data_IF_435100821336
#
_entry.id   IF_435100821336
#
_cell.length_a   1.000
_cell.length_b   1.000
_cell.length_c   1.000
_cell.angle_alpha   90.00
_cell.angle_beta   90.00
_cell.angle_gamma   90.00
#
_symmetry.space_group_name_H-M   'P 1'
#
loop_
_entity.id
_entity.type
_entity.pdbx_description
1 polymer ?
#
# COMPACT_ATOMS: atom_id res chain seq x y z
N UNK A 1 2.55 -50.98 -34.85
CA UNK A 1 2.60 -50.10 -33.61
C UNK A 1 2.18 -49.03 -33.18
N UNK A 2 0.78 -48.86 -32.69
CA UNK A 2 0.00 -47.52 -32.69
C UNK A 2 -0.06 -47.61 -31.20
N UNK A 3 0.15 -46.86 -30.03
CA UNK A 3 -0.10 -46.40 -28.57
C UNK A 3 -1.22 -45.52 -28.42
N UNK A 4 -1.90 -46.10 -28.71
CA UNK A 4 -3.29 -45.15 -28.55
C UNK A 4 -3.85 -44.15 -26.82
N UNK A 5 -3.77 -43.15 -26.39
CA UNK A 5 -3.83 -42.30 -25.43
C UNK A 5 -5.25 -42.82 -24.83
N UNK A 6 -5.34 -43.16 -24.04
CA UNK A 6 -6.54 -43.56 -23.30
C UNK A 6 -7.10 -42.25 -22.49
N UNK A 7 -8.42 -41.32 -23.26
CA UNK A 7 -8.76 -40.37 -22.58
C UNK A 7 -9.71 -40.84 -21.34
N UNK A 8 -9.26 -40.29 -20.04
CA UNK A 8 -10.04 -40.53 -19.22
C UNK A 8 -11.07 -39.23 -19.14
N UNK A 9 -12.13 -40.44 -19.36
CA UNK A 9 -13.73 -39.64 -19.56
C UNK A 9 -13.68 -39.01 -17.43
N UNK A 10 -13.64 -37.78 -17.58
CA UNK A 10 -14.14 -37.24 -16.00
C UNK A 10 -15.48 -37.36 -15.51
N UNK A 11 -15.90 -38.11 -14.58
CA UNK A 11 -17.07 -38.61 -14.23
C UNK A 11 -17.77 -37.02 -13.66
N UNK A 12 -18.80 -36.86 -14.04
CA UNK A 12 -19.52 -35.03 -13.72
C UNK A 12 -20.03 -35.57 -12.40
N UNK A 13 -19.21 -34.53 -11.32
CA UNK A 13 -20.28 -34.31 -10.19
C UNK A 13 -21.87 -34.20 -9.86
N UNK A 14 -22.11 -35.15 -9.48
CA UNK A 14 -23.70 -35.15 -9.07
C UNK A 14 -23.72 -33.75 -8.38
N UNK A 15 -24.06 -33.06 -8.78
CA UNK A 15 -24.30 -31.64 -8.07
C UNK A 15 -25.53 -31.63 -6.76
N UNK A 16 -26.02 -32.84 -7.11
CA UNK A 16 -27.79 -32.40 -6.49
C UNK A 16 -27.28 -33.29 -4.77
N UNK A 17 -26.45 -34.15 -5.00
CA UNK A 17 -25.47 -35.27 -3.23
C UNK A 17 -24.90 -33.85 -3.25
N UNK A 18 -23.82 -32.60 -3.25
CA UNK A 18 -23.34 -31.35 -3.18
C UNK A 18 -24.41 -30.49 -2.35
N UNK A 19 -25.47 -30.15 -3.41
CA UNK A 19 -26.64 -29.30 -2.60
C UNK A 19 -27.13 -30.04 -1.29
N UNK A 20 -27.22 -31.54 -1.10
CA UNK A 20 -27.88 -32.19 0.31
C UNK A 20 -26.95 -31.55 1.43
N UNK A 21 -25.38 -31.95 0.96
CA UNK A 21 -24.32 -31.60 2.19
C UNK A 21 -24.55 -30.49 2.74
N UNK A 22 -24.56 -29.33 1.75
CA UNK A 22 -24.94 -28.05 2.64
C UNK A 22 -26.18 -28.31 3.12
N UNK A 23 -27.05 -27.85 2.66
CA UNK A 23 -28.49 -27.78 3.10
C UNK A 23 -28.80 -28.65 4.43
N UNK A 24 -28.04 -29.53 4.60
CA UNK A 24 -28.02 -30.42 6.06
C UNK A 24 -27.68 -29.54 7.06
N UNK A 25 -26.77 -28.70 7.11
CA UNK A 25 -26.13 -28.06 7.72
C UNK A 25 -27.08 -26.75 8.32
N UNK A 26 -27.34 -27.17 10.13
CA UNK A 26 -28.69 -26.02 10.58
C UNK A 26 -27.71 -25.25 11.08
N UNK A 27 -26.33 -25.05 11.75
CA UNK A 27 -25.67 -23.82 12.23
C UNK A 27 -24.86 -23.28 11.30
N UNK A 28 -24.59 -21.98 11.54
CA UNK A 28 -24.34 -21.15 11.17
C UNK A 28 -22.22 -21.27 10.88
N UNK A 29 -22.15 -21.92 12.30
CA UNK A 29 -20.27 -22.11 11.83
C UNK A 29 -19.91 -23.26 11.50
N UNK A 30 -20.89 -23.98 11.03
CA UNK A 30 -20.49 -25.48 10.61
C UNK A 30 -20.77 -25.06 9.21
N UNK A 31 -21.43 -24.31 8.06
CA UNK A 31 -21.64 -23.93 6.56
C UNK A 31 -20.66 -23.17 6.47
N UNK A 32 -19.99 -22.05 7.45
CA UNK A 32 -18.84 -21.06 7.00
C UNK A 32 -18.07 -22.12 7.31
N UNK A 33 -17.54 -23.11 8.23
CA UNK A 33 -16.06 -24.16 8.25
C UNK A 33 -16.25 -25.06 6.64
N UNK A 34 -18.08 -25.46 6.05
CA UNK A 34 -17.86 -25.86 4.73
C UNK A 34 -17.53 -24.65 3.60
N UNK A 35 -17.73 -23.77 3.77
CA UNK A 35 -17.55 -22.67 2.15
C UNK A 35 -16.00 -22.55 2.61
N UNK A 36 -15.26 -22.88 3.68
CA UNK A 36 -13.63 -22.60 3.44
C UNK A 36 -13.20 -23.23 2.78
N UNK A 37 -14.24 -24.89 3.03
CA UNK A 37 -13.26 -26.09 2.58
C UNK A 37 -13.43 -26.14 1.27
N UNK A 38 -15.09 -26.22 1.05
CA UNK A 38 -15.29 -26.47 -0.78
C UNK A 38 -15.49 -24.99 -1.71
N UNK A 39 -14.89 -23.94 -0.97
CA UNK A 39 -15.01 -22.98 -1.62
C UNK A 39 -14.74 -22.69 -3.27
N UNK A 40 -13.63 -23.54 -3.89
CA UNK A 40 -13.62 -23.56 -5.31
C UNK A 40 -14.69 -24.44 -5.67
N UNK A 41 -15.05 -24.99 -5.16
CA UNK A 41 -16.52 -26.21 -5.66
C UNK A 41 -17.34 -25.28 -5.70
N UNK A 42 -17.78 -24.39 -4.88
CA UNK A 42 -18.81 -23.91 -4.94
C UNK A 42 -18.91 -22.83 -6.07
N UNK A 43 -17.56 -21.61 -6.24
CA UNK A 43 -17.32 -21.35 -7.56
C UNK A 43 -17.45 -21.48 -8.67
N UNK A 44 -17.12 -22.72 -9.18
CA UNK A 44 -17.17 -23.09 -9.90
C UNK A 44 -18.79 -24.24 -10.18
N UNK A 45 -19.22 -24.41 -9.71
CA UNK A 45 -20.82 -24.85 -9.63
C UNK A 45 -21.77 -24.69 -10.86
N UNK A 46 -22.34 -25.04 -11.40
CA UNK A 46 -23.35 -24.54 -12.01
C UNK A 46 -24.43 -24.17 -11.32
N UNK A 47 -25.07 -23.06 -11.75
CA UNK A 47 -25.79 -21.26 -11.02
C UNK A 47 -26.71 -22.34 -10.00
N UNK A 48 -27.09 -23.31 -10.04
CA UNK A 48 -28.31 -24.03 -9.59
C UNK A 48 -27.67 -24.60 -8.12
N UNK A 49 -26.88 -24.34 -8.45
CA UNK A 49 -25.74 -24.87 -6.90
C UNK A 49 -25.47 -23.53 -6.38
N UNK A 50 -25.11 -22.38 -6.62
CA UNK A 50 -24.83 -21.28 -6.26
C UNK A 50 -25.95 -21.08 -5.95
N UNK A 51 -26.95 -20.62 -6.28
CA UNK A 51 -28.47 -20.23 -5.81
C UNK A 51 -28.94 -20.81 -4.72
N UNK A 52 -28.54 -22.20 -4.63
CA UNK A 52 -29.21 -22.99 -3.24
C UNK A 52 -28.10 -22.52 -2.32
N UNK A 53 -26.97 -22.35 -2.20
CA UNK A 53 -26.38 -22.02 -1.52
C UNK A 53 -26.15 -20.90 -0.84
N UNK A 54 -26.55 -19.96 -1.93
CA UNK A 54 -26.58 -18.14 -1.36
C UNK A 54 -28.10 -18.06 -0.16
N UNK A 55 -29.09 -19.17 -1.22
CA UNK A 55 -30.41 -19.27 -0.16
C UNK A 55 -30.11 -19.67 1.25
N UNK A 56 -29.47 -20.95 1.36
CA UNK A 56 -29.02 -21.17 2.45
C UNK A 56 -28.22 -20.44 3.45
N UNK A 57 -27.08 -19.63 3.10
CA UNK A 57 -26.06 -19.26 4.03
C UNK A 57 -27.67 -17.72 4.20
N UNK A 58 -28.29 -17.22 3.32
CA UNK A 58 -28.95 -16.09 3.50
C UNK A 58 -29.83 -16.13 5.00
N UNK A 59 -30.56 -17.70 4.75
CA UNK A 59 -30.97 -18.14 5.77
C UNK A 59 -30.90 -18.27 7.25
N UNK A 60 -29.38 -18.70 7.13
CA UNK A 60 -28.26 -18.77 8.15
C UNK A 60 -27.73 -17.61 9.16
N UNK A 61 -27.65 -16.87 8.01
CA UNK A 61 -26.78 -15.15 8.69
C UNK A 61 -27.11 -13.92 8.01
N UNK A 62 -28.70 -14.29 7.70
CA UNK A 62 -29.80 -12.70 7.26
C UNK A 62 -28.71 -12.00 6.20
N UNK A 63 -27.90 -12.59 5.13
CA UNK A 63 -27.14 -11.71 4.31
C UNK A 63 -26.92 -12.46 3.75
N UNK A 64 -26.63 -11.85 1.74
CA UNK A 64 -26.90 -12.96 1.03
C UNK A 64 -24.96 -13.19 0.96
N UNK A 65 -24.85 -14.13 0.62
CA UNK A 65 -23.52 -14.88 0.67
C UNK A 65 -22.20 -14.00 -0.68
N UNK A 66 -21.42 -13.28 -0.50
CA UNK A 66 -20.39 -13.19 -1.27
C UNK A 66 -19.13 -13.49 -1.30
N UNK A 67 -18.82 -14.49 -2.56
CA UNK A 67 -17.72 -15.00 -2.09
C UNK A 67 -16.71 -13.99 -2.01
N UNK A 68 -15.71 -14.18 -1.63
CA UNK A 68 -14.57 -13.17 -1.35
C UNK A 68 -13.44 -13.56 -2.82
N UNK A 69 -13.60 -12.25 -3.77
CA UNK A 69 -13.17 -12.50 -5.37
C UNK A 69 -11.51 -12.36 -4.93
N UNK A 70 -10.90 -13.41 -4.48
CA UNK A 70 -9.21 -13.32 -4.79
C UNK A 70 -8.95 -14.47 -5.05
N UNK A 71 -8.46 -15.08 -6.50
CA UNK A 71 -7.64 -14.94 -7.44
C UNK A 71 -7.58 -15.34 -8.71
N UNK A 72 -8.13 -14.20 -9.75
CA UNK A 72 -8.40 -14.06 -10.94
C UNK A 72 -7.50 -13.08 -11.65
N UNK A 73 -6.47 -13.41 -12.61
CA UNK A 73 -5.57 -12.14 -12.78
C UNK A 73 -6.40 -10.98 -14.03
N UNK A 74 -6.35 -9.84 -12.81
CA UNK A 74 -6.89 -8.85 -13.62
C UNK A 74 -6.60 -8.70 -15.08
N UNK A 75 -7.54 -9.11 -15.77
CA UNK A 75 -7.99 -8.48 -16.99
C UNK A 75 -8.82 -7.32 -16.62
N UNK A 76 -8.15 -6.34 -16.88
CA UNK A 76 -8.67 -4.88 -17.09
C UNK A 76 -9.51 -4.52 -17.67
N UNK A 77 -10.64 -4.79 -18.04
CA UNK A 77 -12.11 -4.39 -18.70
C UNK A 77 -11.95 -2.96 -17.95
N UNK A 78 -12.31 -1.66 -19.20
CA UNK A 78 -12.59 -0.53 -18.72
C UNK A 78 -13.66 -0.09 -18.17
N UNK A 79 -13.14 0.39 -16.83
CA UNK A 79 -14.36 0.71 -15.99
C UNK A 79 -15.24 2.16 -16.36
N UNK A 80 -16.27 2.05 -17.30
CA UNK A 80 -16.84 3.62 -17.56
C UNK A 80 -16.27 4.89 -16.72
N UNK A 81 -15.70 5.48 -17.03
CA UNK A 81 -15.96 6.94 -16.75
C UNK A 81 -16.28 8.08 -15.31
N UNK A 82 -15.30 8.42 -15.24
CA UNK A 82 -14.57 9.92 -15.17
C UNK A 82 -15.74 9.80 -13.46
N UNK A 83 -14.45 10.14 -12.24
CA UNK A 83 -14.52 10.92 -11.03
C UNK A 83 -15.23 10.23 -9.58
N UNK A 84 -15.11 8.90 -10.01
CA UNK A 84 -14.87 7.95 -8.60
C UNK A 84 -13.77 8.30 -7.48
N UNK A 85 -13.67 9.87 -7.11
CA UNK A 85 -12.91 10.77 -5.74
C UNK A 85 -13.33 10.38 -4.99
N UNK A 86 -14.17 9.35 -4.89
CA UNK A 86 -14.25 8.49 -3.37
C UNK A 86 -13.82 7.55 -2.94
N UNK A 87 -13.00 7.17 -3.66
CA UNK A 87 -11.96 5.77 -2.94
C UNK A 87 -10.93 6.11 -2.86
N UNK A 88 -10.84 6.23 -1.70
CA UNK A 88 -9.79 6.60 -0.69
C UNK A 88 -9.41 4.99 0.39
N UNK A 89 -8.00 4.30 -0.05
CA UNK A 89 -8.12 3.53 0.89
C UNK A 89 -8.32 4.05 2.79
N UNK A 90 -8.51 2.72 3.19
CA UNK A 90 -9.10 3.37 4.53
C UNK A 90 -7.63 3.43 5.16
N UNK A 91 -7.93 4.93 6.05
CA UNK A 91 -6.93 5.21 6.75
C UNK A 91 -6.00 4.21 8.10
N UNK A 92 -6.46 2.69 8.13
CA UNK A 92 -6.25 1.92 8.76
C UNK A 92 -5.43 0.86 8.06
N UNK A 93 -4.74 1.30 6.84
CA UNK A 93 -3.58 0.61 6.83
C UNK A 93 -2.21 0.63 7.14
N UNK A 94 -1.50 0.14 8.08
CA UNK A 94 -0.51 -0.07 8.39
C UNK A 94 0.88 0.04 7.64
N UNK A 95 0.83 0.96 7.06
CA UNK A 95 2.21 0.96 6.04
C UNK A 95 3.07 0.66 6.64
N UNK A 96 3.85 0.06 7.65
CA UNK A 96 4.79 0.13 7.93
C UNK A 96 4.86 -1.55 9.11
N UNK A 97 6.10 -2.56 8.35
CA UNK A 97 5.92 -3.93 8.71
C UNK A 97 7.11 -3.77 10.13
N UNK A 98 6.75 -4.44 11.45
CA UNK A 98 7.61 -4.49 12.11
C UNK A 98 8.93 -5.72 11.16
N UNK A 99 9.76 -5.54 10.96
CA UNK A 99 11.08 -6.08 10.95
C UNK A 99 12.26 -6.22 12.06
N UNK A 100 12.46 -7.44 11.96
CA UNK A 100 13.75 -7.59 13.22
C UNK A 100 14.97 -7.64 12.53
N UNK A 101 15.64 -6.89 12.93
CA UNK A 101 17.64 -6.16 12.75
C UNK A 101 18.23 -7.02 13.73
N UNK A 102 18.94 -8.09 13.19
CA UNK A 102 19.91 -8.71 14.08
C UNK A 102 21.19 -7.10 14.45
N UNK A 103 21.54 -6.63 13.18
CA UNK A 103 22.23 -5.59 13.31
C UNK A 103 21.89 -4.41 12.78
N UNK A 104 22.23 -3.27 13.50
CA UNK A 104 22.27 -1.92 12.69
C UNK A 104 23.82 -1.11 12.53
N UNK A 105 23.48 -0.43 11.66
CA UNK A 105 24.72 -0.02 10.76
C UNK A 105 24.26 1.86 11.06
N UNK A 106 25.22 2.66 11.78
CA UNK A 106 24.84 4.15 11.33
C UNK A 106 26.05 4.85 10.74
N UNK A 107 25.68 6.15 10.64
CA UNK A 107 27.10 7.04 9.91
C UNK A 107 26.34 8.23 10.11
N UNK A 108 27.01 9.37 11.11
CA UNK A 108 26.68 10.58 10.82
C UNK A 108 27.13 11.60 10.24
N UNK A 109 25.91 12.64 9.38
CA UNK A 109 25.86 12.80 8.59
C UNK A 109 25.86 14.48 8.84
N UNK A 110 26.38 15.82 8.85
CA UNK A 110 26.46 17.15 8.86
C UNK A 110 26.02 17.95 7.84
N UNK A 111 24.29 18.21 7.94
CA UNK A 111 24.08 19.63 6.72
C UNK A 111 24.00 20.60 7.28
N UNK A 112 24.41 21.90 6.20
CA UNK A 112 23.99 23.50 7.01
C UNK A 112 22.43 23.66 6.78
N UNK A 113 21.71 24.24 7.45
CA UNK A 113 19.91 24.68 7.24
C UNK A 113 20.43 25.72 7.67
N UNK A 114 19.79 27.06 6.44
CA UNK A 114 20.17 28.68 7.28
C UNK A 114 21.91 28.79 7.21
N UNK A 115 21.23 29.16 8.84
CA UNK A 115 22.36 29.38 9.62
C UNK A 115 23.60 28.46 10.39
N UNK A 116 22.49 27.41 10.73
CA UNK A 116 22.66 26.62 11.92
C UNK A 116 23.25 24.96 10.81
N UNK A 117 24.13 24.44 11.72
CA UNK A 117 24.42 23.09 11.11
C UNK A 117 23.80 22.05 12.01
N UNK A 118 23.27 21.15 11.35
CA UNK A 118 22.37 19.87 11.58
C UNK A 118 23.25 18.74 11.77
N UNK A 119 22.94 17.67 12.28
CA UNK A 119 23.48 16.08 12.10
C UNK A 119 22.30 15.65 11.48
N UNK A 120 22.51 14.71 10.72
CA UNK A 120 21.57 13.43 10.64
C UNK A 120 22.52 11.97 10.56
N UNK A 121 21.36 11.09 10.27
CA UNK A 121 22.14 10.00 10.23
C UNK A 121 21.49 9.32 8.99
N UNK A 122 22.53 8.39 8.98
CA UNK A 122 22.00 7.09 7.49
C UNK A 122 21.87 5.76 8.35
N UNK A 123 20.79 4.91 8.25
CA UNK A 123 20.86 4.02 9.14
C UNK A 123 20.54 2.73 8.09
N UNK A 124 21.40 1.69 8.47
CA UNK A 124 21.50 0.22 8.02
C UNK A 124 20.94 -0.59 8.43
N UNK A 125 19.92 -1.53 8.56
CA UNK A 125 19.92 -2.78 8.85
C UNK A 125 20.38 -4.26 8.20
N UNK A 126 21.00 -5.11 9.09
CA UNK A 126 21.20 -6.51 8.48
C UNK A 126 19.99 -7.44 9.54
N UNK A 127 19.28 -7.82 8.29
CA UNK A 127 17.87 -8.95 8.82
C UNK A 127 18.52 -10.23 8.99
N UNK A 128 17.75 -11.21 9.58
CA UNK A 128 18.61 -12.46 9.56
C UNK A 128 18.32 -13.21 8.61
N UNK A 129 18.07 -12.78 7.08
CA UNK A 129 17.93 -13.35 6.07
C UNK A 129 19.81 -13.06 5.80
N UNK A 130 20.41 -12.18 6.42
CA UNK A 130 22.25 -11.80 5.95
C UNK A 130 21.67 -10.29 4.58
N UNK A 131 20.99 -10.09 4.68
CA UNK A 131 20.67 -9.18 3.99
C UNK A 131 21.00 -7.63 4.28
N UNK A 132 21.99 -6.85 4.03
CA UNK A 132 21.62 -5.29 4.17
C UNK A 132 20.83 -4.51 3.57
N UNK A 133 20.31 -3.65 4.60
CA UNK A 133 18.78 -3.20 3.64
C UNK A 133 19.18 -1.46 4.46
N UNK A 134 18.80 -0.39 3.35
CA UNK A 134 18.78 0.85 3.95
C UNK A 134 17.70 1.02 4.61
N UNK A 135 17.49 1.64 5.67
CA UNK A 135 16.39 2.25 6.44
C UNK A 135 16.34 3.33 6.18
N UNK A 136 17.00 4.56 6.27
CA UNK A 136 16.78 5.70 6.53
C UNK A 136 17.98 7.00 5.62
N UNK A 137 17.98 7.44 4.96
CA UNK A 137 19.05 7.88 4.31
C UNK A 137 19.52 9.14 4.56
N UNK A 138 19.19 10.19 5.86
CA UNK A 138 19.57 11.04 6.35
C UNK A 138 18.44 11.35 7.57
N UNK A 139 18.12 10.81 8.66
CA UNK A 139 17.07 10.96 9.48
C UNK A 139 17.93 11.88 10.30
N UNK A 140 16.77 12.81 10.74
CA UNK A 140 17.20 13.34 12.18
C UNK A 140 17.66 13.06 13.27
N UNK A 141 17.75 13.86 14.20
CA UNK A 141 18.27 13.39 15.53
C UNK A 141 16.95 13.31 16.61
N UNK A 142 15.73 14.38 16.04
CA UNK A 142 14.53 14.06 16.77
C UNK A 142 14.03 12.63 16.39
N UNK A 143 13.95 12.43 15.15
CA UNK A 143 13.53 11.15 14.66
C UNK A 143 13.79 10.52 14.69
N UNK A 144 15.20 10.23 15.30
CA UNK A 144 15.75 9.02 15.85
C UNK A 144 15.43 8.47 16.93
N UNK A 145 15.39 9.38 18.10
CA UNK A 145 13.87 8.81 19.19
C UNK A 145 13.21 8.38 19.10
N UNK A 146 12.45 9.36 18.06
CA UNK A 146 10.83 8.76 17.94
C UNK A 146 10.78 7.60 17.05
N UNK A 147 11.67 6.81 16.02
CA UNK A 147 11.28 5.98 15.81
C UNK A 147 12.37 4.90 16.05
N UNK A 148 13.13 4.99 16.88
CA UNK A 148 14.14 4.09 17.74
C UNK A 148 14.13 3.88 19.42
N UNK A 149 13.37 4.92 19.53
CA UNK A 149 13.11 5.02 21.12
C UNK A 149 14.12 5.61 22.00
N UNK A 150 14.29 5.93 22.80
CA UNK A 150 14.90 6.72 23.82
C UNK A 150 16.58 5.99 24.01
N UNK A 151 16.18 4.89 24.28
CA UNK A 151 17.59 3.70 24.81
C UNK A 151 18.43 3.62 23.63
N UNK A 152 17.96 3.15 21.85
CA UNK A 152 18.74 3.07 21.18
C UNK A 152 19.52 4.26 20.54
N UNK A 153 18.54 5.23 20.34
CA UNK A 153 18.63 7.05 19.78
C UNK A 153 19.36 7.23 20.66
N UNK A 154 19.77 7.29 22.00
CA UNK A 154 20.90 7.45 22.89
C UNK A 154 21.93 7.05 22.65
N UNK A 155 21.81 5.76 22.56
CA UNK A 155 23.53 5.02 22.56
C UNK A 155 24.17 5.69 21.03
N UNK A 156 22.85 5.59 20.01
CA UNK A 156 23.29 6.10 18.55
C UNK A 156 23.91 7.25 18.71
N UNK A 157 23.34 8.20 19.16
CA UNK A 157 23.83 9.60 19.45
C UNK A 157 25.53 9.79 20.18
N UNK A 158 24.87 9.12 21.24
CA UNK A 158 26.29 9.11 22.41
C UNK A 158 27.56 8.32 21.24
N UNK A 159 27.43 7.56 20.92
CA UNK A 159 28.79 6.80 20.04
C UNK A 159 28.99 7.83 18.95
N UNK A 160 27.94 8.39 18.20
CA UNK A 160 28.44 9.77 17.50
C UNK A 160 28.92 10.54 17.56
N UNK A 161 29.42 10.95 18.50
CA UNK A 161 29.98 12.14 19.73
C UNK A 161 31.39 11.63 19.48
N UNK A 162 31.87 10.42 19.51
CA UNK A 162 33.02 9.88 19.59
C UNK A 162 33.64 10.16 18.21
N UNK A 163 33.11 8.95 17.59
CA UNK A 163 33.27 8.07 16.47
C UNK A 163 32.11 8.69 15.11
N UNK A 164 32.34 8.60 13.99
CA UNK A 164 31.54 9.14 12.79
C UNK A 164 31.09 8.24 12.13
N UNK A 165 30.54 6.85 12.23
CA UNK A 165 30.02 5.64 12.41
C UNK A 165 30.28 4.96 12.86
N UNK A 166 29.47 3.58 13.18
CA UNK A 166 28.79 2.59 14.49
C UNK A 166 28.26 1.81 14.06
N UNK A 167 28.42 0.49 14.58
CA UNK A 167 27.17 -0.82 14.52
C UNK A 167 26.83 -0.99 16.33
N UNK A 168 25.44 -1.33 16.00
CA UNK A 168 24.68 -1.81 16.85
C UNK A 168 24.75 -3.47 17.03
N UNK A 169 25.03 -4.33 17.87
CA UNK A 169 24.46 -5.89 17.91
C UNK A 169 22.99 -6.15 18.60
N UNK A 170 22.25 -5.85 18.16
CA UNK A 170 21.00 -5.80 19.47
C UNK A 170 19.58 -6.59 18.41
N UNK A 171 19.15 -7.71 18.31
CA UNK A 171 17.78 -7.64 18.02
C UNK A 171 16.65 -6.63 18.20
N UNK A 172 16.84 -5.62 17.02
CA UNK A 172 16.00 -5.11 17.27
C UNK A 172 14.71 -4.85 16.27
N UNK A 173 13.54 -4.71 16.65
CA UNK A 173 12.30 -4.63 15.79
C UNK A 173 11.84 -3.07 15.66
N UNK A 174 12.29 -2.96 14.11
CA UNK A 174 11.97 -1.75 13.72
C UNK A 174 10.81 -1.93 12.76
N UNK A 175 9.92 -1.10 12.70
CA UNK A 175 8.42 -0.82 11.67
C UNK A 175 9.61 0.10 10.58
N UNK A 176 9.65 -0.82 9.33
CA UNK A 176 10.58 -0.61 7.83
C UNK A 176 9.24 -0.44 7.23
N UNK A 177 9.24 0.66 6.40
CA UNK A 177 8.60 1.17 5.59
C UNK A 177 8.32 0.29 4.50
N UNK A 178 6.41 0.23 4.23
CA UNK A 178 6.44 -0.57 3.28
C UNK A 178 6.13 0.04 1.83
N UNK A 179 6.36 -0.59 1.02
CA UNK A 179 5.75 -0.20 -0.20
C UNK A 179 4.92 -0.26 -1.05
N UNK A 180 3.75 0.42 -1.84
CA UNK A 180 2.57 0.28 -2.03
C UNK A 180 2.27 0.85 -3.47
N UNK A 181 1.99 -0.24 -4.52
CA UNK A 181 1.81 0.66 -5.56
C UNK A 181 0.52 1.15 -5.35
N UNK A 182 0.66 2.62 -5.85
CA UNK A 182 -1.12 3.20 -5.79
C UNK A 182 -1.33 3.84 -6.77
N UNK A 183 -2.73 4.25 -7.30
CA UNK A 183 -3.06 5.15 -8.69
C UNK A 183 -3.78 6.08 -7.85
N UNK A 184 -3.17 7.58 -8.18
CA UNK A 184 -4.08 8.97 -7.90
C UNK A 184 -5.15 9.09 -8.82
N UNK A 185 -5.99 9.46 -7.90
CA UNK A 185 -7.41 10.12 -8.86
C UNK A 185 -7.44 11.25 -9.89
N UNK A 186 -7.82 10.88 -11.08
CA UNK A 186 -7.88 11.86 -12.14
C UNK A 186 -8.55 13.54 -11.39
N UNK A 187 -7.77 14.00 -11.89
CA UNK A 187 -8.51 15.76 -11.74
C UNK A 187 -9.66 16.02 -11.41
N UNK A 188 -10.27 16.61 -10.72
CA UNK A 188 -11.62 16.66 -10.87
C UNK A 188 -12.07 18.11 -11.64
N UNK A 189 -11.47 19.02 -11.41
CA UNK A 189 -11.44 20.10 -12.31
C UNK A 189 -10.69 20.75 -13.03
N UNK A 190 -10.72 21.96 -13.61
CA UNK A 190 -9.67 22.19 -14.28
C UNK A 190 -8.50 23.20 -13.55
N UNK A 191 -9.22 23.29 -12.36
CA UNK A 191 -8.05 24.22 -11.31
C UNK A 191 -6.91 23.14 -10.64
N UNK A 192 -7.21 21.71 -10.74
CA UNK A 192 -6.69 21.18 -9.83
C UNK A 192 -5.22 20.70 -10.33
N UNK A 193 -4.26 20.59 -9.81
CA UNK A 193 -2.90 20.42 -10.43
C UNK A 193 -2.88 18.74 -11.25
N UNK A 194 -2.47 18.93 -12.75
CA UNK A 194 -2.33 17.72 -13.41
C UNK A 194 -1.66 17.38 -12.86
N UNK A 195 -0.28 17.09 -11.96
CA UNK A 195 0.67 16.07 -11.35
C UNK A 195 0.21 16.69 -9.52
N UNK A 196 0.37 15.61 -9.08
CA UNK A 196 0.32 15.32 -7.83
C UNK A 196 2.05 15.43 -7.51
N UNK A 197 1.87 16.13 -6.24
CA UNK A 197 3.41 17.10 -5.81
C UNK A 197 3.21 16.41 -4.36
N UNK A 198 3.79 15.89 -3.55
CA UNK A 198 3.86 15.30 -2.17
C UNK A 198 5.38 15.99 -1.34
N UNK A 199 5.38 16.54 -0.84
CA UNK A 199 6.82 17.07 -0.37
C UNK A 199 7.21 16.11 1.47
N UNK A 200 7.80 15.73 1.83
CA UNK A 200 8.10 14.93 2.74
C UNK A 200 9.70 15.47 3.14
N UNK A 201 10.11 16.12 4.57
CA UNK A 201 11.26 16.11 4.79
C UNK A 201 12.51 17.08 3.57
N UNK A 202 11.86 17.65 2.79
CA UNK A 202 12.23 18.66 2.06
C UNK A 202 12.67 17.82 0.65
N UNK A 203 12.42 16.48 0.37
CA UNK A 203 12.36 15.57 -0.59
C UNK A 203 10.60 16.13 -1.58
N UNK A 204 10.71 16.54 -2.73
CA UNK A 204 9.57 16.78 -3.46
C UNK A 204 9.54 15.40 -4.28
N UNK A 205 8.27 14.74 -4.37
CA UNK A 205 7.92 13.53 -5.26
C UNK A 205 6.60 14.06 -6.05
N UNK A 206 6.71 14.08 -7.70
CA UNK A 206 5.63 14.59 -8.56
C UNK A 206 5.62 13.53 -9.29
N UNK A 207 3.99 13.21 -9.35
CA UNK A 207 3.91 12.25 -10.29
C UNK A 207 2.94 12.34 -10.79
N UNK A 208 1.88 11.82 -11.86
CA UNK A 208 1.23 11.94 -12.88
C UNK A 208 -0.16 11.30 -12.31
N UNK A 209 -0.99 11.56 -12.46
CA UNK A 209 -2.46 11.38 -12.10
C UNK A 209 -2.92 10.08 -12.67
N UNK A 210 -3.55 9.03 -12.39
CA UNK A 210 -4.18 7.76 -13.19
C UNK A 210 -3.11 7.30 -13.64
N UNK A 211 -1.59 7.08 -13.53
CA UNK A 211 -0.47 6.45 -13.69
C UNK A 211 -0.14 5.56 -12.23
N UNK A 212 0.27 4.16 -12.58
CA UNK A 212 -0.04 3.50 -11.57
C UNK A 212 1.45 4.45 -10.68
N UNK A 213 2.22 4.23 -9.61
CA UNK A 213 2.89 4.55 -8.79
C UNK A 213 3.80 3.73 -7.64
N UNK A 214 4.54 3.33 -7.73
CA UNK A 214 5.18 2.68 -6.32
C UNK A 214 5.69 3.85 -5.48
N UNK A 215 5.69 3.56 -3.97
CA UNK A 215 5.76 4.75 -3.36
C UNK A 215 5.99 4.10 -2.18
N UNK A 216 7.08 5.00 -1.11
CA UNK A 216 7.17 4.45 0.20
C UNK A 216 5.88 4.67 0.93
N UNK A 217 5.37 4.31 1.86
CA UNK A 217 4.09 4.14 3.02
C UNK A 217 4.07 5.74 3.56
N UNK A 218 5.58 6.34 3.94
CA UNK A 218 5.38 7.65 4.49
C UNK A 218 4.79 8.72 3.44
N UNK A 219 4.99 8.73 2.11
CA UNK A 219 4.67 9.54 1.26
C UNK A 219 2.49 9.21 1.51
N UNK A 220 2.22 7.95 1.22
CA UNK A 220 1.21 8.05 1.74
C UNK A 220 0.54 8.49 2.38
N UNK A 221 0.97 8.28 3.92
CA UNK A 221 0.59 9.15 5.19
C UNK A 221 0.67 10.12 5.09
N UNK A 222 1.75 11.01 4.40
CA UNK A 222 1.23 12.55 4.05
C UNK A 222 0.27 12.44 2.81
N UNK A 223 0.03 11.90 2.25
CA UNK A 223 -1.29 12.07 1.15
C UNK A 223 -2.35 12.23 1.77
N UNK A 224 -2.57 10.82 2.83
CA UNK A 224 -3.69 10.97 3.96
C UNK A 224 -4.03 12.53 4.89
N UNK A 225 -2.97 13.09 5.44
CA UNK A 225 -2.39 13.81 5.78
C UNK A 225 -2.94 15.01 5.41
N UNK A 226 -2.74 15.41 4.08
CA UNK A 226 -2.79 16.37 3.07
C UNK A 226 -4.20 16.86 3.07
N UNK A 227 -5.10 17.61 3.33
CA UNK A 227 -6.67 18.02 3.54
C UNK A 227 -6.83 19.10 2.86
N UNK A 228 -7.97 19.60 2.30
CA UNK A 228 -8.40 20.84 1.76
C UNK A 228 -9.91 21.04 2.85
N UNK A 229 -9.97 22.32 3.25
CA UNK A 229 -10.96 22.34 3.66
C UNK A 229 -12.18 23.06 2.49
N UNK A 230 -13.60 22.53 3.17
CA UNK A 230 -14.95 22.66 2.08
C UNK A 230 -15.14 24.01 2.78
N UNK A 231 -15.59 24.87 2.30
CA UNK A 231 -16.40 25.86 2.43
C UNK A 231 -17.74 26.25 2.30
N UNK A 232 -18.87 26.45 3.24
CA UNK A 232 -20.18 26.91 2.27
C UNK A 232 -20.35 28.30 2.42
N UNK A 233 -21.13 28.84 1.46
CA UNK A 233 -21.63 30.22 1.90
C UNK A 233 -23.51 30.31 1.64
N UNK A 234 -23.95 30.42 2.84
CA UNK A 234 -25.23 30.37 2.78
C UNK A 234 -25.91 31.95 2.91
N UNK A 235 -26.65 32.81 2.04
CA UNK A 235 -27.11 33.90 1.87
C UNK A 235 -27.04 34.71 3.11
N UNK A 236 -26.60 35.46 3.76
CA UNK A 236 -26.93 36.27 5.20
C UNK A 236 -25.77 35.93 5.87
N UNK A 237 -25.38 34.78 5.87
CA UNK A 237 -24.29 34.35 6.83
C UNK A 237 -22.88 33.92 6.45
N UNK A 238 -21.27 34.66 6.89
CA UNK A 238 -20.40 34.62 6.77
C UNK A 238 -20.04 33.02 6.16
N UNK A 239 -18.97 33.15 5.32
CA UNK A 239 -18.15 31.95 4.68
C UNK A 239 -18.08 30.73 6.06
N UNK A 240 -18.54 29.39 6.18
CA UNK A 240 -18.77 28.77 7.37
C UNK A 240 -17.69 27.40 6.66
N UNK A 241 -17.22 26.97 7.26
CA UNK A 241 -16.32 25.85 7.25
C UNK A 241 -16.87 24.36 7.59
N UNK A 242 -17.69 23.57 6.50
CA UNK A 242 -18.25 22.09 6.37
C UNK A 242 -18.06 21.21 6.77
N UNK A 243 -16.20 20.91 5.94
CA UNK A 243 -15.41 20.02 6.45
C UNK A 243 -13.97 19.60 5.96
N UNK A 244 -13.49 18.97 5.51
CA UNK A 244 -12.43 18.80 4.77
C UNK A 244 -12.53 17.84 3.60
N UNK A 245 -11.63 17.35 3.07
CA UNK A 245 -11.59 16.22 2.05
C UNK A 245 -9.80 16.47 1.32
N UNK A 246 -9.32 15.33 0.94
CA UNK A 246 -8.11 15.13 0.75
C UNK A 246 -7.51 15.52 -0.31
N UNK A 247 -6.80 16.77 -0.80
CA UNK A 247 -6.27 16.84 -1.81
C UNK A 247 -5.55 16.17 -2.64
N UNK A 248 -5.26 15.04 -2.20
CA UNK A 248 -5.01 13.54 -3.45
C UNK A 248 -5.39 12.31 -2.99
N UNK A 249 -6.57 11.97 -3.32
CA UNK A 249 -6.94 11.13 -3.15
C UNK A 249 -6.50 9.68 -4.19
N UNK A 250 -6.28 8.63 -3.82
CA UNK A 250 -5.42 7.76 -4.51
C UNK A 250 -6.03 6.55 -3.55
N UNK A 251 -5.83 5.49 -4.92
CA UNK A 251 -6.22 3.55 -4.58
C UNK A 251 -5.43 2.71 -4.20
N UNK A 252 -4.53 2.42 -3.75
CA UNK A 252 -3.73 1.06 -3.62
C UNK A 252 -4.07 -0.16 -4.09
N UNK A 253 -2.74 -0.32 -5.41
CA UNK A 253 -3.46 -1.72 -5.47
C UNK A 253 -2.89 -2.73 -5.59
N UNK A 254 -1.59 -2.47 -4.60
CA UNK A 254 -0.96 -3.49 -4.13
C UNK A 254 -0.15 -3.15 -3.47
N UNK A 255 0.49 -4.43 -2.49
CA UNK A 255 1.82 -4.02 -2.27
C UNK A 255 2.89 -4.39 -2.75
N UNK A 256 4.27 -3.80 -2.76
CA UNK A 256 5.49 -3.66 -3.79
C UNK A 256 6.37 -4.01 -2.43
N UNK A 257 7.70 -4.16 -3.62
CA UNK A 257 9.38 -4.43 -2.85
C UNK A 257 9.85 -3.11 -3.66
N UNK A 258 10.66 -2.87 -2.09
CA UNK A 258 11.74 -1.76 -2.34
C UNK A 258 12.84 -1.63 -3.69
N UNK A 259 12.94 -2.52 -4.03
CA UNK A 259 13.66 -2.63 -5.43
C UNK A 259 12.55 -2.22 -6.45
N UNK A 260 11.61 -2.48 -6.77
CA UNK A 260 10.73 -2.26 -7.89
C UNK A 260 10.52 -0.27 -7.59
N UNK A 261 10.39 -0.27 -6.56
CA UNK A 261 10.32 1.48 -6.03
C UNK A 261 11.39 1.73 -6.92
N UNK A 262 12.88 1.15 -6.60
CA UNK A 262 14.20 1.86 -6.91
C UNK A 262 14.07 2.14 -8.80
N UNK A 263 14.07 0.73 -8.80
CA UNK A 263 14.08 1.12 -10.62
C UNK A 263 12.79 1.61 -11.55
N UNK A 264 11.67 1.84 -11.05
CA UNK A 264 10.55 3.06 -11.46
C UNK A 264 11.29 4.68 -10.98
N UNK A 265 11.52 4.87 -9.85
CA UNK A 265 12.31 6.16 -9.36
C UNK A 265 12.82 6.50 -10.35
N UNK A 266 14.12 5.66 -10.33
CA UNK A 266 15.34 5.69 -11.77
C UNK A 266 15.16 6.17 -13.16
N UNK A 267 13.92 5.40 -13.26
CA UNK A 267 13.36 5.21 -14.67
C UNK A 267 12.44 7.30 -14.95
N UNK A 268 11.48 7.38 -13.67
CA UNK A 268 10.73 8.65 -13.42
C UNK A 268 11.89 9.87 -13.54
N UNK A 269 13.12 9.68 -12.59
CA UNK A 269 14.31 10.90 -12.61
C UNK A 269 14.68 10.83 -14.05
N UNK A 270 14.98 9.90 -14.76
CA UNK A 270 15.46 10.07 -16.30
C UNK A 270 14.90 10.77 -16.72
N UNK A 271 13.21 10.17 -17.24
CA UNK A 271 12.14 11.18 -18.07
C UNK A 271 12.12 12.70 -17.75
N UNK A 272 12.07 12.60 -16.26
CA UNK A 272 12.14 14.35 -15.62
C UNK A 272 13.29 14.84 -16.59
N UNK A 273 14.65 14.60 -16.10
CA UNK A 273 15.34 14.98 -16.49
C UNK A 273 15.83 15.35 -18.00
N UNK A 274 15.04 14.61 -19.04
CA UNK A 274 15.48 14.63 -20.49
C UNK A 274 14.03 15.77 -20.47
N UNK A 275 12.74 16.01 -20.18
CA UNK A 275 12.26 17.18 -19.91
C UNK A 275 12.32 18.21 -19.82
N UNK A 276 12.90 18.83 -18.64
CA UNK A 276 13.70 19.62 -18.49
C UNK A 276 14.58 20.36 -19.40
N UNK A 277 15.05 19.39 -19.72
CA UNK A 277 16.35 19.57 -20.57
C UNK A 277 15.90 20.22 -22.02
N UNK A 278 14.54 19.34 -22.62
CA UNK A 278 14.04 19.96 -23.73
C UNK A 278 13.30 20.92 -23.51
N UNK A 279 13.01 21.69 -21.97
CA UNK A 279 12.42 23.00 -22.24
C UNK A 279 13.08 24.13 -22.10
N UNK A 280 14.52 24.14 -21.70
CA UNK A 280 15.30 24.61 -21.49
C UNK A 280 16.04 24.98 -23.42
N UNK A 281 15.81 23.56 -24.02
CA UNK A 281 16.33 23.75 -25.48
C UNK A 281 15.30 25.16 -26.18
N UNK A 282 14.28 24.77 -25.92
CA UNK A 282 12.59 25.41 -26.42
C UNK A 282 12.78 27.21 -26.29
N UNK A 283 13.40 27.53 -25.33
CA UNK A 283 13.60 28.90 -24.46
C UNK A 283 15.15 29.64 -25.18
#
# INVERSE_FOLDING_TARGET
>A
MSKGQEDQEAQEPKWDVFIDKFNSLGMESLLRSFEIKEREKIGNSPLNVRDSFDKKWRELTGKPYYQAITTVQQVMAPFDGRNDTRRSDPRSLNYREPITFTKLFWQKIRRKRGKKMHDFFIIEGLTEAGARRPLFGGISVERLFMVFGDNIASMIVADAKKEGRGELKENIEIPVEGYWEVQFAPQKDTNDEKDVRITVEGVCLRMLRMVPVIMPGFYIEAADNTTKPIYTHESGKGRQKVGSVQKYPYTVLRQSEMEEYLVQKAKGDKEQREHERREEEAV
#
